data_IF_172914654627
#
_entry.id   IF_172914654627
#
_cell.length_a   1.000
_cell.length_b   1.000
_cell.length_c   1.000
_cell.angle_alpha   90.00
_cell.angle_beta   90.00
_cell.angle_gamma   90.00
#
_symmetry.space_group_name_H-M   'P 1'
#
loop_
_entity.id
_entity.type
_entity.pdbx_description
1 polymer ?
#
# COMPACT_ATOMS: atom_id res chain seq x y z
N UNK A 1 -13.71 20.93 10.70
CA UNK A 1 -13.50 19.99 12.07
C UNK A 1 -14.41 19.21 12.41
N UNK A 2 -15.55 19.67 12.75
CA UNK A 2 -16.59 18.78 13.59
C UNK A 2 -17.02 17.63 12.54
N UNK A 3 -17.55 18.28 11.48
CA UNK A 3 -17.63 16.87 10.36
C UNK A 3 -16.44 16.25 9.92
N UNK A 4 -14.83 16.27 9.75
CA UNK A 4 -14.18 15.55 9.45
C UNK A 4 -13.72 14.83 10.81
N UNK A 5 -13.96 14.93 11.97
CA UNK A 5 -14.06 14.36 13.13
C UNK A 5 -15.29 12.85 13.17
N UNK A 6 -16.36 13.93 12.99
CA UNK A 6 -17.38 12.93 12.51
C UNK A 6 -17.53 11.87 11.50
N UNK A 7 -16.33 12.04 10.69
CA UNK A 7 -16.28 10.91 9.73
C UNK A 7 -14.72 9.78 9.76
N UNK A 8 -13.91 10.34 10.63
CA UNK A 8 -12.49 9.60 10.96
C UNK A 8 -11.97 9.48 12.12
N UNK A 9 -13.04 9.84 13.17
CA UNK A 9 -12.45 9.65 14.97
C UNK A 9 -12.45 8.63 14.92
N UNK A 10 -11.47 7.91 16.13
CA UNK A 10 -10.70 6.59 16.25
C UNK A 10 -10.56 6.69 17.62
N UNK A 11 -11.45 5.88 18.68
CA UNK A 11 -11.70 6.35 19.91
C UNK A 11 -10.84 5.04 20.81
N UNK A 12 -9.70 5.34 21.63
CA UNK A 12 -9.31 4.54 22.19
C UNK A 12 -9.44 4.30 23.72
N UNK A 13 -9.88 3.20 23.97
CA UNK A 13 -10.25 3.62 25.91
C UNK A 13 -9.40 2.50 26.44
N UNK A 14 -8.59 3.02 27.53
CA UNK A 14 -7.71 2.49 28.58
C UNK A 14 -6.53 3.51 28.13
N UNK A 15 -6.14 3.90 27.19
CA UNK A 15 -4.94 4.34 26.53
C UNK A 15 -4.73 5.94 26.15
N UNK A 16 -4.73 7.06 27.31
CA UNK A 16 -4.38 8.43 26.56
C UNK A 16 -3.90 8.56 25.70
N UNK A 17 -2.48 7.95 25.75
CA UNK A 17 -1.29 8.42 24.95
C UNK A 17 -1.49 7.86 23.56
N UNK A 18 -1.89 6.58 22.92
CA UNK A 18 -2.85 5.91 22.23
C UNK A 18 -3.44 6.90 21.63
N UNK A 19 -4.84 7.06 22.79
CA UNK A 19 -5.82 8.29 22.00
C UNK A 19 -5.14 10.02 21.33
N UNK A 20 -4.18 9.95 22.12
CA UNK A 20 -3.76 11.49 21.65
C UNK A 20 -2.76 11.30 20.68
N UNK A 21 -2.59 10.49 20.65
CA UNK A 21 -1.37 9.32 18.91
C UNK A 21 -2.46 9.76 17.78
N UNK A 22 -3.31 9.00 17.79
CA UNK A 22 -4.06 8.60 16.77
C UNK A 22 -4.81 9.88 16.43
N UNK A 23 -5.57 10.47 17.14
CA UNK A 23 -5.86 11.72 16.69
C UNK A 23 -5.27 12.74 16.02
N UNK A 24 -3.48 13.13 17.02
CA UNK A 24 -2.60 14.17 16.25
C UNK A 24 -2.48 13.81 14.61
N UNK A 25 -2.34 12.30 14.20
CA UNK A 25 -2.10 11.72 12.78
C UNK A 25 -3.44 12.16 12.32
N UNK A 26 -4.77 11.62 12.75
CA UNK A 26 -5.93 12.04 11.79
C UNK A 26 -5.66 13.31 11.33
N UNK A 27 -5.39 14.35 12.81
CA UNK A 27 -5.63 15.60 12.39
C UNK A 27 -4.65 16.61 11.31
N UNK A 28 -3.45 16.17 11.15
CA UNK A 28 -2.40 16.12 10.38
C UNK A 28 -3.08 15.89 8.85
N UNK A 29 -3.10 14.11 8.60
CA UNK A 29 -3.90 13.96 7.38
C UNK A 29 -5.06 15.02 6.63
N UNK A 30 -5.70 15.57 7.84
CA UNK A 30 -6.95 16.37 7.17
C UNK A 30 -6.74 17.83 7.10
N UNK A 31 -5.03 18.03 7.84
CA UNK A 31 -4.48 19.59 7.25
C UNK A 31 -3.71 19.56 5.82
N UNK A 32 -3.29 18.22 5.55
CA UNK A 32 -2.61 18.08 4.48
C UNK A 32 -3.33 17.99 3.00
N UNK A 33 -4.67 17.37 3.06
CA UNK A 33 -5.11 16.85 2.01
C UNK A 33 -7.04 17.48 2.10
N UNK A 34 -7.68 18.31 1.41
CA UNK A 34 -9.42 18.07 1.40
C UNK A 34 -9.86 17.64 0.30
N UNK A 35 -8.55 17.26 -0.14
CA UNK A 35 -9.20 17.05 -1.93
C UNK A 35 -10.10 17.96 -2.82
N UNK A 36 -9.89 19.12 -2.41
CA UNK A 36 -10.42 20.53 -4.00
C UNK A 36 -9.98 20.59 -4.81
N UNK A 37 -8.61 20.05 -5.35
CA UNK A 37 -8.00 20.24 -6.17
C UNK A 37 -7.13 18.62 -6.35
N UNK A 38 -7.69 18.60 -8.29
CA UNK A 38 -7.06 17.18 -8.61
C UNK A 38 -5.38 17.52 -9.29
N UNK A 39 -5.05 18.85 -9.01
CA UNK A 39 -3.81 19.07 -9.26
C UNK A 39 -2.74 19.01 -8.50
N UNK A 40 -3.23 18.34 -7.05
CA UNK A 40 -2.71 18.45 -5.64
C UNK A 40 -2.64 16.99 -5.31
N UNK A 41 -1.42 16.76 -5.00
CA UNK A 41 -1.44 15.68 -3.89
C UNK A 41 -0.75 15.67 -2.52
N UNK A 42 -0.63 14.39 -1.84
CA UNK A 42 0.24 14.23 -0.53
C UNK A 42 1.81 14.04 -0.51
N UNK A 43 2.59 14.96 0.06
CA UNK A 43 3.80 14.50 -0.04
C UNK A 43 4.50 14.25 1.42
N UNK A 44 5.36 13.36 1.61
CA UNK A 44 5.86 12.68 2.71
C UNK A 44 5.77 13.18 3.98
N UNK A 45 5.87 15.00 3.92
CA UNK A 45 6.15 15.79 5.00
C UNK A 45 5.11 16.69 4.81
N UNK A 46 4.02 16.44 4.09
CA UNK A 46 2.95 17.79 4.10
C UNK A 46 3.06 19.22 3.91
N UNK A 47 2.64 19.83 4.37
CA UNK A 47 3.22 21.40 4.48
C UNK A 47 3.83 22.03 5.74
N UNK A 48 4.55 21.10 6.36
CA UNK A 48 4.93 21.01 7.51
C UNK A 48 6.80 21.40 7.92
N UNK A 49 7.41 21.22 6.64
CA UNK A 49 9.04 21.63 6.70
C UNK A 49 9.17 21.48 5.40
N UNK A 50 10.64 21.38 4.95
CA UNK A 50 11.47 21.91 3.47
C UNK A 50 11.85 20.51 2.79
N UNK A 51 11.90 19.36 3.82
CA UNK A 51 12.26 18.09 3.40
C UNK A 51 11.59 17.53 2.20
N UNK A 52 11.70 16.83 1.49
CA UNK A 52 11.46 16.41 0.28
C UNK A 52 10.74 17.03 -0.33
N UNK A 53 10.57 18.74 -0.04
CA UNK A 53 10.32 19.89 -1.16
C UNK A 53 8.88 20.04 -1.45
N UNK A 54 8.03 18.99 -0.81
CA UNK A 54 6.39 19.36 -0.92
C UNK A 54 6.29 18.14 -2.23
N UNK A 55 7.27 17.72 -2.23
CA UNK A 55 6.69 16.79 -3.79
C UNK A 55 6.40 15.42 -3.15
N UNK A 56 5.32 14.67 -4.26
CA UNK A 56 4.70 13.74 -4.25
C UNK A 56 5.58 12.16 -4.87
N UNK A 57 5.42 11.08 -3.69
CA UNK A 57 5.84 10.10 -4.05
C UNK A 57 4.92 8.71 -4.00
N UNK A 58 5.18 7.63 -4.15
CA UNK A 58 4.37 6.71 -4.09
C UNK A 58 3.49 5.97 -3.28
N UNK A 59 4.00 7.28 -1.85
CA UNK A 59 3.68 7.14 -0.51
C UNK A 59 1.56 7.28 -0.89
N UNK A 60 1.41 7.80 -1.34
CA UNK A 60 0.56 8.89 -1.58
C UNK A 60 -0.51 7.31 -1.85
N UNK A 61 -0.55 7.07 -3.27
CA UNK A 61 -1.18 5.52 -3.68
C UNK A 61 -1.10 4.56 -2.84
N UNK A 62 0.51 4.11 -2.09
CA UNK A 62 0.49 3.11 -1.34
C UNK A 62 -0.05 2.77 0.34
N UNK A 63 -0.05 4.16 1.10
CA UNK A 63 -0.56 4.38 2.08
C UNK A 63 -1.34 5.80 2.73
N UNK A 64 -1.47 6.63 2.28
CA UNK A 64 -2.42 7.81 1.98
C UNK A 64 -3.90 7.34 2.01
N UNK A 65 -3.97 6.49 0.36
CA UNK A 65 -5.62 6.83 -0.29
C UNK A 65 -6.17 5.72 1.22
N UNK A 66 -6.04 4.78 1.50
CA UNK A 66 -7.12 4.03 2.00
C UNK A 66 -7.50 5.00 3.43
N UNK A 67 -6.78 5.90 3.73
CA UNK A 67 -7.60 6.86 4.55
C UNK A 67 -8.83 7.74 3.75
N UNK A 68 -8.27 8.20 2.56
CA UNK A 68 -9.41 9.12 2.55
C UNK A 68 -10.55 8.74 1.61
N UNK A 69 -10.12 6.70 1.02
CA UNK A 69 -11.39 6.10 0.94
C UNK A 69 -12.32 6.24 1.69
N UNK A 70 -12.19 5.77 3.34
CA UNK A 70 -12.61 5.26 4.24
C UNK A 70 -12.94 6.21 5.18
N UNK A 71 -12.44 7.61 4.80
CA UNK A 71 -12.89 8.58 5.80
C UNK A 71 -13.24 10.15 5.23
N UNK A 72 -13.87 10.19 3.84
CA UNK A 72 -13.96 11.30 2.68
C UNK A 72 -14.89 10.96 1.92
N UNK A 73 -15.28 11.87 1.42
CA UNK A 73 -16.56 11.45 0.29
C UNK A 73 -15.80 11.09 -1.20
N UNK A 74 -16.06 10.25 -1.82
CA UNK A 74 -15.37 9.52 -2.93
C UNK A 74 -14.41 10.46 -4.04
N UNK A 75 -14.66 11.24 -3.99
CA UNK A 75 -14.13 12.52 -5.35
C UNK A 75 -13.06 12.98 -4.76
N UNK A 76 -12.88 12.85 -3.40
CA UNK A 76 -11.48 13.24 -2.50
C UNK A 76 -10.37 12.33 -2.99
N UNK A 77 -10.61 10.81 -2.66
CA UNK A 77 -9.99 9.60 -3.23
C UNK A 77 -9.86 9.61 -4.78
N UNK A 78 -10.58 10.15 -6.01
CA UNK A 78 -11.08 10.32 -7.02
C UNK A 78 -9.52 10.91 -7.39
N UNK A 79 -9.83 12.35 -6.78
CA UNK A 79 -9.00 13.70 -6.96
C UNK A 79 -7.34 13.10 -6.78
N UNK A 80 -7.24 12.19 -6.00
CA UNK A 80 -5.73 11.50 -5.86
C UNK A 80 -5.16 11.05 -7.11
N UNK A 81 -6.21 10.06 -7.56
CA UNK A 81 -5.89 8.99 -8.56
C UNK A 81 -5.91 10.09 -10.40
N UNK A 82 -6.92 11.15 -10.58
CA UNK A 82 -6.44 12.20 -11.41
C UNK A 82 -5.44 12.96 -11.36
N UNK A 83 -4.84 12.98 -10.62
CA UNK A 83 -3.38 13.54 -10.59
C UNK A 83 -2.45 12.97 -11.26
N UNK A 84 -2.73 11.69 -11.10
CA UNK A 84 -1.46 10.63 -12.10
C UNK A 84 -2.31 10.85 -13.20
N UNK A 85 -3.59 10.24 -13.62
CA UNK A 85 -4.22 10.68 -14.67
C UNK A 85 -3.49 11.58 -15.74
N UNK A 86 -3.33 12.99 -15.03
CA UNK A 86 -3.73 14.46 -15.67
C UNK A 86 -1.49 14.48 -15.56
N UNK A 87 -0.91 13.83 -15.25
CA UNK A 87 0.95 13.62 -15.56
C UNK A 87 0.89 12.39 -16.59
N UNK A 88 -0.37 11.83 -16.92
CA UNK A 88 0.15 10.49 -17.63
C UNK A 88 1.51 11.05 -19.49
N UNK A 89 1.25 11.90 -19.94
CA UNK A 89 1.92 12.26 -20.88
C UNK A 89 3.46 12.62 -20.19
N UNK A 90 3.32 13.28 -19.11
CA UNK A 90 4.60 13.70 -18.37
C UNK A 90 5.30 12.49 -17.92
N UNK A 91 4.71 11.09 -17.29
CA UNK A 91 5.40 9.90 -17.12
C UNK A 91 5.74 9.28 -18.60
N UNK A 92 4.90 9.25 -19.68
CA UNK A 92 5.49 8.84 -20.81
C UNK A 92 6.82 9.72 -21.52
N UNK A 93 6.82 10.59 -21.04
CA UNK A 93 7.91 11.87 -21.45
C UNK A 93 9.19 11.16 -20.46
N UNK A 94 8.88 10.98 -18.93
CA UNK A 94 10.06 10.45 -18.19
C UNK A 94 10.38 8.84 -18.91
N UNK A 95 9.61 8.16 -19.27
CA UNK A 95 10.21 7.01 -19.90
C UNK A 95 10.75 7.15 -21.05
N UNK A 96 10.47 7.77 -21.94
CA UNK A 96 11.60 8.18 -23.19
C UNK A 96 12.71 9.07 -22.89
N UNK A 97 12.97 9.32 -21.69
CA UNK A 97 14.03 10.04 -21.38
C UNK A 97 14.85 9.04 -20.96
N UNK A 98 14.38 7.64 -20.61
CA UNK A 98 15.09 6.54 -19.97
C UNK A 98 15.65 5.37 -20.75
N UNK A 99 14.85 5.85 -22.79
CA UNK A 99 15.04 5.17 -23.42
C UNK A 99 14.28 4.02 -24.03
N UNK A 100 13.29 4.29 -23.06
CA UNK A 100 11.84 3.12 -23.58
C UNK A 100 11.18 3.78 -24.64
N UNK A 101 10.66 2.85 -25.72
CA UNK A 101 10.03 3.58 -26.77
C UNK A 101 8.79 3.56 -26.65
N UNK A 102 8.08 3.10 -25.58
CA UNK A 102 6.39 2.97 -25.59
C UNK A 102 6.50 2.61 -23.89
N UNK A 103 4.94 3.33 -23.59
CA UNK A 103 4.26 3.12 -22.08
C UNK A 103 4.74 4.51 -21.17
N UNK A 104 4.49 4.32 -19.92
CA UNK A 104 4.40 5.33 -18.82
C UNK A 104 5.97 4.73 -17.96
N UNK A 105 6.82 5.73 -17.56
CA UNK A 105 7.20 5.64 -15.73
C UNK A 105 7.50 6.92 -15.42
N UNK A 106 6.18 6.66 -14.30
CA UNK A 106 5.84 7.71 -13.52
C UNK A 106 6.86 8.29 -13.08
N UNK A 107 6.94 9.11 -12.73
CA UNK A 107 8.80 9.69 -11.93
C UNK A 107 8.58 9.40 -10.44
N UNK A 108 9.48 9.09 -10.01
CA UNK A 108 9.73 8.68 -8.02
C UNK A 108 9.54 10.03 -7.24
N UNK A 109 10.05 11.20 -7.70
CA UNK A 109 9.24 12.48 -7.01
C UNK A 109 9.10 13.11 -8.37
N UNK A 110 7.97 14.21 -7.68
CA UNK A 110 7.24 14.99 -8.65
C UNK A 110 6.37 15.96 -7.97
N UNK A 111 6.38 17.44 -8.47
CA UNK A 111 5.39 18.43 -8.22
C UNK A 111 4.39 18.78 -9.52
N UNK A 112 4.92 17.91 -11.07
CA UNK A 112 4.51 18.83 -12.05
C UNK A 112 4.35 17.51 -13.11
N UNK A 113 4.32 16.30 -12.75
CA UNK A 113 4.86 15.27 -13.90
C UNK A 113 6.17 14.96 -14.04
N UNK A 114 6.88 15.70 -14.20
CA UNK A 114 8.27 15.60 -14.55
C UNK A 114 9.37 15.04 -13.01
N UNK A 115 10.34 14.18 -13.28
CA UNK A 115 11.04 13.53 -12.42
C UNK A 115 12.38 15.18 -11.96
N UNK A 116 11.75 15.07 -10.29
CA UNK A 116 12.55 16.23 -9.76
C UNK A 116 13.51 15.78 -8.90
N UNK A 117 14.17 14.30 -9.07
CA UNK A 117 14.71 13.94 -8.21
C UNK A 117 16.12 13.57 -8.91
N UNK A 118 17.39 13.45 -8.47
CA UNK A 118 18.67 12.95 -9.00
C UNK A 118 19.07 12.03 -8.37
N UNK A 119 18.91 11.47 -7.60
CA UNK A 119 19.61 10.09 -7.15
C UNK A 119 19.22 8.53 -7.85
N UNK A 120 19.78 8.43 -8.77
CA UNK A 120 19.83 7.14 -9.66
C UNK A 120 19.03 6.38 -9.67
N UNK A 121 19.67 5.37 -8.06
CA UNK A 121 19.27 4.60 -7.54
C UNK A 121 18.32 4.55 -7.18
N UNK A 122 17.72 5.45 -6.74
CA UNK A 122 15.74 5.55 -6.26
C UNK A 122 15.08 5.86 -7.50
N UNK A 123 15.40 7.06 -8.02
CA UNK A 123 14.66 7.77 -9.33
C UNK A 123 14.54 7.17 -10.28
N UNK A 124 15.79 5.99 -10.86
CA UNK A 124 15.54 4.95 -12.15
C UNK A 124 15.38 3.88 -12.32
N UNK A 125 15.37 3.73 -11.15
CA UNK A 125 15.60 1.72 -10.61
C UNK A 125 14.17 1.21 -9.84
N UNK A 126 13.78 2.40 -8.70
CA UNK A 126 12.98 2.31 -7.85
C UNK A 126 11.32 2.23 -8.48
N UNK A 127 11.40 1.12 -9.70
CA UNK A 127 10.21 1.07 -10.59
C UNK A 127 8.34 0.36 -10.08
N UNK A 128 8.76 -0.16 -9.29
CA UNK A 128 7.34 -0.40 -8.62
C UNK A 128 6.53 0.58 -8.28
N UNK A 129 6.49 1.85 -7.90
CA UNK A 129 5.77 2.74 -8.06
C UNK A 129 4.13 2.81 -8.98
N UNK A 130 4.98 2.24 -10.13
CA UNK A 130 3.72 2.37 -11.41
C UNK A 130 2.81 1.22 -10.42
N UNK A 131 3.12 -0.15 -10.27
CA UNK A 131 2.52 -1.20 -9.66
C UNK A 131 1.77 -0.36 -8.29
N UNK A 132 2.21 0.78 -7.51
CA UNK A 132 1.59 1.14 -6.34
C UNK A 132 0.38 2.35 -7.20
N UNK A 133 0.64 2.50 -8.33
CA UNK A 133 -0.61 3.47 -8.92
C UNK A 133 -1.44 2.66 -9.40
N UNK A 134 -1.20 1.18 -10.44
CA UNK A 134 -2.20 0.00 -10.66
C UNK A 134 -3.08 0.01 -9.58
N UNK A 135 -2.34 0.16 -8.68
CA UNK A 135 -3.24 -0.77 -7.14
C UNK A 135 -3.93 0.33 -6.48
N UNK A 136 -3.52 1.81 -6.70
CA UNK A 136 -4.16 2.47 -5.94
C UNK A 136 -5.63 2.91 -7.03
N UNK A 137 -5.47 2.83 -8.33
CA UNK A 137 -6.74 2.45 -9.05
C UNK A 137 -7.38 0.88 -9.10
N UNK A 138 -7.38 0.12 -8.65
CA UNK A 138 -7.74 -1.23 -8.09
C UNK A 138 -8.55 -1.11 -6.72
N UNK A 139 -7.78 -0.32 -6.13
CA UNK A 139 -8.24 -0.61 -4.09
C UNK A 139 -9.86 0.81 -4.80
N UNK A 140 -9.24 1.84 -5.41
CA UNK A 140 -10.81 2.84 -5.15
C UNK A 140 -11.80 2.23 -5.97
N UNK A 141 -11.62 1.31 -6.97
CA UNK A 141 -13.16 1.20 -7.99
C UNK A 141 -13.25 -0.30 -6.78
N UNK A 142 -12.47 -1.17 -6.33
CA UNK A 142 -13.14 -2.06 -5.65
C UNK A 142 -14.05 -1.55 -4.37
N UNK A 143 -13.43 -0.60 -3.55
CA UNK A 143 -13.62 0.02 -2.36
C UNK A 143 -15.12 1.07 -2.59
N UNK A 144 -15.10 1.49 -3.60
CA UNK A 144 -16.15 2.58 -3.93
C UNK A 144 -17.36 2.15 -5.02
N UNK A 145 -17.11 1.01 -5.75
CA UNK A 145 -17.79 0.71 -6.78
C UNK A 145 -17.93 1.52 -7.77
N UNK A 146 -16.95 3.02 -7.80
CA UNK A 146 -17.25 3.55 -8.84
C UNK A 146 -16.42 2.74 -10.84
N UNK A 147 -17.33 1.67 -10.87
CA UNK A 147 -16.60 1.45 -12.02
C UNK A 147 -16.08 2.46 -13.70
N UNK A 148 -17.16 3.16 -13.34
CA UNK A 148 -17.23 4.49 -14.44
C UNK A 148 -16.10 5.00 -14.91
N UNK A 149 -15.09 5.00 -13.35
CA UNK A 149 -13.55 5.48 -13.55
C UNK A 149 -12.80 4.65 -14.46
N UNK A 150 -12.98 3.29 -14.54
CA UNK A 150 -12.08 2.64 -15.63
C UNK A 150 -12.07 2.96 -16.78
N UNK A 151 -13.26 3.25 -17.43
CA UNK A 151 -13.10 3.33 -18.63
C UNK A 151 -13.30 5.14 -19.15
N UNK A 152 -13.23 5.76 -18.17
CA UNK A 152 -13.10 7.36 -18.23
C UNK A 152 -11.28 7.91 -17.96
N UNK A 153 -10.34 6.94 -17.29
CA UNK A 153 -9.47 7.49 -16.98
C UNK A 153 -8.77 6.34 -16.95
N UNK A 154 -8.89 5.52 -15.97
CA UNK A 154 -7.94 4.20 -15.00
C UNK A 154 -7.06 3.71 -16.13
N UNK A 155 -8.51 2.99 -17.47
CA UNK A 155 -7.30 1.94 -18.54
C UNK A 155 -6.35 2.62 -19.15
N UNK A 156 -6.44 4.00 -19.12
CA UNK A 156 -5.43 4.92 -20.69
C UNK A 156 -4.12 4.81 -19.40
N UNK A 157 -4.45 5.08 -18.48
CA UNK A 157 -2.86 4.76 -17.13
C UNK A 157 -2.54 3.10 -16.82
N UNK A 158 -3.24 2.49 -16.65
CA UNK A 158 -3.00 1.33 -17.18
C UNK A 158 -2.40 0.49 -17.82
N UNK A 159 -3.08 1.16 -19.25
CA UNK A 159 -2.32 0.78 -20.44
C UNK A 159 -0.64 1.09 -20.71
N UNK A 160 -0.80 2.18 -20.36
CA UNK A 160 0.68 3.15 -20.69
C UNK A 160 1.30 2.24 -19.36
N UNK A 161 1.48 2.22 -18.30
CA UNK A 161 2.08 1.30 -17.58
C UNK A 161 2.25 -0.25 -17.85
N UNK A 162 1.38 -1.23 -18.33
CA UNK A 162 1.50 -1.96 -19.31
C UNK A 162 2.78 -1.99 -19.99
N UNK A 163 2.70 -1.10 -20.96
CA UNK A 163 3.73 -1.03 -21.87
C UNK A 163 4.51 -0.92 -21.40
N UNK A 164 5.39 -0.32 -20.41
CA UNK A 164 6.39 0.13 -19.52
C UNK A 164 6.60 -1.20 -19.09
N UNK A 165 6.07 -2.08 -18.71
CA UNK A 165 6.45 -3.24 -17.65
C UNK A 165 6.88 -4.29 -19.38
N UNK A 166 6.10 -4.17 -20.32
CA UNK A 166 6.42 -4.88 -21.39
C UNK A 166 7.79 -4.51 -22.00
N UNK A 167 8.18 -3.52 -22.17
CA UNK A 167 9.46 -2.82 -22.30
C UNK A 167 10.70 -3.34 -21.51
N UNK A 168 10.07 -3.31 -19.72
CA UNK A 168 11.17 -3.16 -18.88
C UNK A 168 11.82 -4.39 -18.73
N UNK A 169 10.95 -5.58 -18.95
CA UNK A 169 11.14 -6.87 -18.94
C UNK A 169 12.12 -7.71 -20.00
N UNK A 170 13.05 -8.40 -19.89
CA UNK A 170 13.88 -9.41 -20.27
C UNK A 170 13.09 -10.74 -20.05
N UNK A 171 13.23 -11.92 -21.35
CA UNK A 171 13.31 -13.04 -22.06
C UNK A 171 14.41 -13.33 -21.46
N UNK A 172 14.37 -14.87 -20.87
CA UNK A 172 15.78 -16.00 -21.06
C UNK A 172 15.02 -16.70 -21.13
N UNK A 173 15.94 -17.77 -21.57
CA UNK A 173 15.74 -19.26 -21.29
C UNK A 173 15.14 -20.11 -20.48
N UNK A 174 16.03 -20.01 -19.53
CA UNK A 174 15.84 -20.74 -18.34
C UNK A 174 14.98 -20.26 -17.14
N UNK A 175 14.79 -18.96 -16.92
CA UNK A 175 13.93 -18.19 -15.74
C UNK A 175 12.29 -18.18 -16.63
N UNK A 176 12.75 -17.87 -18.08
CA UNK A 176 11.39 -16.87 -18.61
C UNK A 176 11.81 -15.60 -18.71
N UNK A 177 10.80 -14.68 -18.39
CA UNK A 177 10.97 -13.04 -18.23
C UNK A 177 11.37 -12.85 -16.44
N UNK A 178 12.49 -11.97 -16.50
CA UNK A 178 13.23 -11.51 -15.57
C UNK A 178 13.06 -9.92 -15.67
N UNK A 179 13.33 -8.98 -14.43
CA UNK A 179 13.49 -7.59 -14.31
C UNK A 179 14.77 -7.45 -13.98
N UNK A 180 15.82 -6.91 -14.25
CA UNK A 180 17.05 -6.77 -14.36
C UNK A 180 17.44 -5.07 -13.59
N UNK A 181 18.06 -4.82 -12.72
CA UNK A 181 18.59 -3.95 -12.47
C UNK A 181 17.43 -2.81 -11.63
N UNK A 182 17.09 -3.17 -10.62
CA UNK A 182 15.78 -2.37 -10.26
C UNK A 182 16.60 -1.82 -8.68
N UNK A 183 15.68 -1.47 -7.48
CA UNK A 183 15.62 -1.15 -6.62
C UNK A 183 13.73 -1.40 -6.26
N UNK A 184 14.09 -2.04 -5.26
CA UNK A 184 12.70 -2.91 -4.28
C UNK A 184 12.14 -1.64 -3.40
N UNK A 185 11.56 -1.33 -2.63
CA UNK A 185 10.64 -0.84 -1.63
C UNK A 185 11.87 -0.81 -0.22
N UNK A 186 12.72 -2.06 0.01
CA UNK A 186 14.06 -2.20 0.69
C UNK A 186 15.27 -1.62 0.12
N UNK A 187 15.10 0.17 -0.11
CA UNK A 187 16.48 1.05 -0.66
C UNK A 187 17.71 0.29 -0.06
N UNK A 188 17.67 -0.40 1.26
CA UNK A 188 18.95 -0.54 1.35
C UNK A 188 19.69 -1.87 0.59
N UNK A 189 18.86 -1.86 -1.15
CA UNK A 189 19.49 -2.34 -2.20
C UNK A 189 19.17 -2.21 -3.26
N UNK A 190 20.00 -1.45 -4.05
CA UNK A 190 20.32 -1.27 -5.38
C UNK A 190 20.73 -2.60 -6.40
N UNK A 191 20.06 -1.90 -7.53
CA UNK A 191 20.56 -2.47 -8.83
C UNK A 191 20.50 -3.77 -8.91
N UNK A 192 19.16 -4.67 -7.83
CA UNK A 192 18.92 -6.10 -7.76
C UNK A 192 18.63 -6.44 -8.80
N UNK A 193 18.57 -7.85 -9.00
CA UNK A 193 18.10 -8.55 -10.32
C UNK A 193 16.57 -9.50 -9.53
N UNK A 194 15.66 -9.61 -10.06
CA UNK A 194 14.16 -10.46 -9.58
C UNK A 194 13.81 -9.47 -8.41
N UNK A 195 13.75 -8.46 -7.74
CA UNK A 195 12.86 -8.07 -6.68
C UNK A 195 11.67 -8.75 -7.02
N UNK A 196 11.51 -9.46 -5.80
CA UNK A 196 9.80 -10.43 -6.08
C UNK A 196 8.42 -9.82 -5.96
N UNK A 197 8.68 -8.42 -5.18
CA UNK A 197 7.77 -7.20 -5.60
C UNK A 197 7.20 -6.50 -6.39
N UNK A 198 8.73 -6.43 -6.84
CA UNK A 198 8.58 -5.90 -8.55
C UNK A 198 8.01 -6.40 -9.77
N UNK A 199 8.49 -7.89 -9.18
CA UNK A 199 7.77 -9.07 -10.26
C UNK A 199 6.89 -9.28 -10.40
N UNK A 200 5.92 -9.05 -9.01
CA UNK A 200 4.74 -9.71 -8.70
C UNK A 200 3.73 -8.66 -9.59
N UNK A 201 3.96 -7.31 -8.73
CA UNK A 201 3.25 -6.15 -9.38
C UNK A 201 3.30 -5.83 -10.90
N UNK A 202 4.62 -5.73 -11.27
CA UNK A 202 4.43 -5.64 -12.75
C UNK A 202 3.25 -6.92 -13.30
N UNK A 203 3.77 -8.00 -13.12
CA UNK A 203 2.80 -9.56 -13.63
C UNK A 203 1.23 -9.38 -13.34
N UNK A 204 1.07 -8.26 -11.94
CA UNK A 204 -0.42 -8.55 -11.92
C UNK A 204 -1.07 -7.23 -12.54
N UNK A 205 0.03 -5.99 -12.56
CA UNK A 205 -0.81 -4.65 -12.86
C UNK A 205 -0.95 -4.85 -15.19
N UNK A 206 -0.09 -5.96 -15.44
CA UNK A 206 -0.66 -6.56 -16.74
C UNK A 206 -1.75 -7.32 -16.46
N UNK A 207 -2.37 -8.14 -15.93
CA UNK A 207 -3.55 -9.37 -15.55
C UNK A 207 -4.37 -7.91 -14.97
N UNK A 208 -4.03 -7.20 -14.20
CA UNK A 208 -5.70 -6.26 -13.55
C UNK A 208 -6.28 -4.98 -15.85
N UNK A 209 -4.69 -4.82 -16.17
CA UNK A 209 -5.36 -4.44 -17.15
C UNK A 209 -5.83 -5.21 -17.93
N UNK A 210 -5.56 -6.38 -18.37
CA UNK A 210 -6.44 -7.52 -18.56
C UNK A 210 -7.62 -7.49 -18.76
N UNK A 211 -7.95 -7.55 -17.19
CA UNK A 211 -9.40 -8.17 -16.86
C UNK A 211 -10.04 -6.06 -17.12
N UNK A 212 -9.83 -5.32 -16.90
CA UNK A 212 -10.26 -3.68 -17.09
C UNK A 212 -10.41 -4.23 -18.76
N UNK A 213 -9.67 -3.96 -19.57
CA UNK A 213 -9.98 -4.19 -20.97
C UNK A 213 -11.45 -4.46 -21.35
N UNK A 214 -11.35 -6.41 -21.16
CA UNK A 214 -12.15 -7.30 -21.11
C UNK A 214 -13.66 -6.20 -20.13
N UNK A 215 -13.53 -5.90 -19.18
CA UNK A 215 -14.74 -5.37 -18.65
C UNK A 215 -15.62 -4.44 -18.86
N UNK A 216 -14.34 -3.36 -20.19
CA UNK A 216 -14.70 -1.71 -20.59
C UNK A 216 -15.29 -2.50 -22.15
N UNK A 217 -14.73 -3.27 -22.63
CA UNK A 217 -15.04 -3.79 -23.77
C UNK A 217 -16.76 -4.98 -23.28
N UNK A 218 -16.83 -5.10 -22.46
CA UNK A 218 -18.21 -6.06 -22.28
C UNK A 218 -19.19 -4.66 -22.08
N UNK A 219 -18.87 -3.66 -20.85
CA UNK A 219 -19.97 -2.92 -20.02
C UNK A 219 -19.78 -1.52 -21.01
N UNK A 220 -18.67 -1.50 -21.52
CA UNK A 220 -18.80 -0.38 -22.32
C UNK A 220 -18.36 0.04 -23.87
N UNK A 221 -18.69 -0.78 -24.67
CA UNK A 221 -18.37 -0.99 -25.99
C UNK A 221 -18.20 0.17 -26.71
N UNK A 222 -18.88 1.11 -26.67
CA UNK A 222 -18.64 2.35 -27.39
C UNK A 222 -17.26 2.96 -27.21
N UNK A 223 -17.26 3.13 -25.45
CA UNK A 223 -15.65 3.63 -25.22
C UNK A 223 -14.41 2.86 -25.02
N UNK A 224 -14.57 1.71 -25.11
CA UNK A 224 -13.61 0.58 -26.02
C UNK A 224 -13.45 0.33 -26.89
N UNK A 225 -13.87 1.54 -28.00
CA UNK A 225 -13.25 0.79 -29.32
C UNK A 225 -12.71 2.66 -29.41
N UNK A 226 -13.28 3.47 -28.68
CA UNK A 226 -12.89 5.31 -28.61
C UNK A 226 -11.12 4.60 -27.85
N UNK A 227 -10.93 4.09 -26.79
CA UNK A 227 -9.98 4.07 -26.61
C UNK A 227 -9.03 3.11 -26.93
N UNK A 228 -9.17 1.99 -27.76
CA UNK A 228 -8.32 1.24 -28.97
C UNK A 228 -7.82 2.64 -29.57
N UNK A 229 -8.68 2.77 -30.64
CA UNK A 229 -8.28 4.32 -31.60
C UNK A 229 -7.28 5.36 -31.10
N UNK A 230 -8.05 5.56 -29.95
CA UNK A 230 -7.22 6.92 -29.50
C UNK A 230 -5.59 6.25 -29.07
N UNK A 231 -5.36 5.16 -27.60
CA UNK A 231 -4.39 4.64 -27.80
C UNK A 231 -3.32 3.67 -28.85
N UNK A 232 -3.91 3.68 -29.86
CA UNK A 232 -3.86 2.50 -31.02
C UNK A 232 -3.36 1.26 -30.33
N UNK A 233 -4.09 1.01 -29.20
CA UNK A 233 -3.77 -0.30 -28.64
C UNK A 233 -3.80 -1.65 -29.98
N UNK A 234 -2.28 -2.66 -29.74
CA UNK A 234 -2.37 -3.65 -30.45
C UNK A 234 -3.04 -4.93 -29.96
N UNK A 235 -3.42 -5.84 -30.94
CA UNK A 235 -3.96 -7.19 -30.30
C UNK A 235 -2.85 -7.80 -29.91
N UNK A 236 -1.39 -7.97 -30.33
CA UNK A 236 -0.02 -8.55 -30.30
C UNK A 236 0.70 -8.02 -28.89
N UNK A 237 0.05 -6.66 -28.61
CA UNK A 237 0.25 -6.42 -27.46
C UNK A 237 -0.79 -6.89 -26.02
N UNK A 238 -1.32 -7.07 -26.16
CA UNK A 238 -2.25 -8.28 -24.95
C UNK A 238 -1.93 -9.52 -24.95
N UNK A 239 -1.68 -9.99 -26.27
CA UNK A 239 -1.06 -11.51 -26.23
C UNK A 239 0.48 -11.48 -25.50
N UNK A 240 1.26 -10.42 -25.96
CA UNK A 240 2.77 -10.44 -25.12
C UNK A 240 2.41 -10.36 -23.14
N UNK A 241 1.40 -9.30 -23.02
CA UNK A 241 1.07 -9.37 -21.74
C UNK A 241 0.93 -10.42 -21.01
N UNK A 242 0.03 -10.97 -21.72
CA UNK A 242 -0.43 -12.29 -20.95
C UNK A 242 0.79 -13.54 -21.13
N UNK A 243 1.55 -13.25 -22.14
CA UNK A 243 3.09 -14.28 -22.41
C UNK A 243 3.94 -13.70 -21.09
N UNK A 244 4.11 -12.57 -20.95
CA UNK A 244 4.71 -12.23 -19.58
C UNK A 244 4.20 -12.65 -18.08
N UNK A 245 3.01 -12.59 -18.16
CA UNK A 245 2.15 -12.95 -16.99
C UNK A 245 2.45 -14.34 -16.92
N UNK A 246 2.81 -15.25 -17.60
CA UNK A 246 2.73 -16.84 -17.61
C UNK A 246 3.53 -17.38 -17.50
N UNK A 247 4.60 -16.62 -18.11
CA UNK A 247 6.12 -16.64 -17.81
C UNK A 247 7.33 -15.81 -17.14
N UNK A 248 6.56 -14.68 -16.46
CA UNK A 248 7.26 -14.23 -15.37
C UNK A 248 8.06 -14.86 -14.12
N UNK A 249 9.66 -14.73 -13.77
CA UNK A 249 10.43 -15.49 -13.03
C UNK A 249 9.62 -15.02 -11.43
N UNK A 250 9.30 -15.85 -10.68
CA UNK A 250 9.56 -15.33 -8.87
C UNK A 250 10.49 -15.67 -8.37
N UNK A 251 11.21 -15.29 -7.65
CA UNK A 251 12.85 -16.00 -6.96
C UNK A 251 12.03 -16.65 -5.57
N UNK A 252 12.61 -17.84 -5.30
CA UNK A 252 11.94 -18.49 -4.27
C UNK A 252 12.87 -19.56 -3.65
N UNK A 253 12.76 -19.77 -2.28
CA UNK A 253 13.67 -20.49 -1.57
C UNK A 253 12.48 -21.50 -1.75
N UNK A 254 12.84 -22.74 -2.28
CA UNK A 254 11.86 -23.72 -1.44
C UNK A 254 12.00 -24.66 -0.37
N UNK A 255 13.31 -24.34 -0.15
CA UNK A 255 13.55 -25.43 1.76
C UNK A 255 12.73 -24.62 2.52
N UNK A 256 12.54 -23.24 2.58
CA UNK A 256 11.92 -22.47 3.33
C UNK A 256 10.57 -22.11 3.09
N UNK A 257 10.49 -22.31 1.90
CA UNK A 257 8.82 -22.01 1.27
C UNK A 257 8.62 -20.88 1.23
N UNK A 258 9.54 -19.77 0.63
CA UNK A 258 9.24 -18.25 1.43
C UNK A 258 10.16 -17.28 0.07
N UNK A 259 9.63 -16.44 0.07
CA UNK A 259 9.76 -15.46 -1.31
C UNK A 259 10.77 -15.36 -0.82
N UNK A 260 12.30 -15.07 -2.61
CA UNK A 260 13.49 -14.18 -1.87
C UNK A 260 12.59 -12.99 -2.33
N UNK A 261 13.78 -11.70 -1.47
CA UNK A 261 12.98 -10.55 -2.22
C UNK A 261 14.06 -9.98 -3.05
N UNK A 262 15.23 -10.72 -3.73
CA UNK A 262 16.03 -10.59 -5.10
C UNK A 262 16.54 -11.77 -5.15
N UNK A 263 17.43 -12.01 -6.52
CA UNK A 263 18.19 -12.67 -6.43
C UNK A 263 19.31 -12.70 -6.31
N UNK A 264 20.35 -13.65 -4.82
CA UNK A 264 21.04 -13.44 -4.11
C UNK A 264 21.33 -13.38 -2.90
N UNK A 265 19.97 -12.77 -2.73
CA UNK A 265 19.93 -12.24 -1.13
C UNK A 265 20.33 -13.62 0.18
N UNK A 266 20.41 -14.73 -0.55
CA UNK A 266 20.64 -15.72 0.69
C UNK A 266 22.22 -15.61 0.89
N UNK A 267 22.91 -15.06 -0.23
CA UNK A 267 24.24 -15.25 -0.34
C UNK A 267 25.01 -14.52 0.77
N UNK A 268 24.37 -13.59 1.65
CA UNK A 268 24.37 -12.89 2.90
C UNK A 268 24.86 -13.44 3.86
N UNK A 269 25.48 -12.86 4.24
CA UNK A 269 25.41 -13.31 5.88
C UNK A 269 23.89 -12.96 7.04
N UNK A 270 23.59 -14.05 6.80
CA UNK A 270 21.88 -13.27 7.52
C UNK A 270 21.86 -13.31 9.13
N UNK A 271 21.39 -12.12 9.36
CA UNK A 271 21.51 -11.82 10.84
C UNK A 271 20.29 -11.01 11.25
N UNK A 272 20.00 -11.48 12.38
CA UNK A 272 18.54 -10.24 12.84
C UNK A 272 19.24 -9.30 13.52
N UNK A 273 18.63 -8.09 14.19
CA UNK A 273 18.47 -6.96 14.36
C UNK A 273 19.58 -6.74 15.68
N UNK A 274 18.23 -7.83 16.49
CA UNK A 274 18.97 -8.39 17.78
C UNK A 274 19.79 -8.40 18.05
N UNK A 275 21.11 -8.80 16.91
CA UNK A 275 22.15 -9.25 17.07
C UNK A 275 23.63 -7.77 16.87
N UNK A 276 22.62 -6.35 16.51
CA UNK A 276 23.08 -5.43 16.01
C UNK A 276 23.80 -4.99 17.04
N UNK A 277 24.90 -4.14 17.61
CA UNK A 277 25.08 -3.21 18.39
C UNK A 277 24.31 -2.12 18.51
N UNK A 278 23.35 -2.10 19.59
CA UNK A 278 22.22 -0.61 19.46
C UNK A 278 22.82 0.36 19.08
N UNK A 279 24.39 0.76 19.57
CA UNK A 279 25.46 1.77 18.76
C UNK A 279 25.67 2.02 17.11
N UNK A 280 25.18 0.74 16.52
CA UNK A 280 25.56 0.82 14.98
C UNK A 280 24.22 1.87 14.43
N UNK A 281 23.40 1.90 15.61
CA UNK A 281 21.45 2.16 14.96
C UNK A 281 21.29 3.50 14.92
N UNK A 282 21.02 4.30 13.66
CA UNK A 282 20.38 3.60 12.52
C UNK A 282 21.39 3.65 11.89
N UNK A 283 21.11 2.48 11.01
CA UNK A 283 22.62 1.68 10.55
C UNK A 283 22.93 2.64 9.46
N UNK A 284 22.35 3.71 8.48
CA UNK A 284 22.56 4.47 7.53
C UNK A 284 23.40 5.75 8.23
N UNK A 285 23.53 6.08 9.26
CA UNK A 285 23.70 7.10 9.88
C UNK A 285 25.63 6.34 10.68
N UNK A 286 25.73 5.24 10.48
CA UNK A 286 26.73 4.37 11.29
C UNK A 286 27.92 3.54 10.41
N UNK A 287 27.31 3.48 9.23
CA UNK A 287 27.47 2.28 8.47
C UNK A 287 27.98 2.99 7.05
N UNK A 288 29.00 2.42 6.28
CA UNK A 288 29.08 2.93 5.25
C UNK A 288 27.97 2.48 4.16
N UNK A 289 27.51 3.38 3.38
CA UNK A 289 26.40 2.80 2.06
C UNK A 289 26.96 1.12 1.53
N UNK A 290 28.18 1.13 1.12
CA UNK A 290 29.04 -0.16 0.72
C UNK A 290 28.12 -1.03 1.68
N UNK A 291 29.01 -1.25 2.99
CA UNK A 291 28.43 -2.46 3.69
C UNK A 291 26.75 -2.73 4.10
N UNK A 292 25.93 -1.59 3.94
CA UNK A 292 24.65 -1.36 4.12
C UNK A 292 24.07 -2.50 2.88
N UNK A 293 25.04 -3.06 1.40
CA UNK A 293 24.34 -2.54 0.44
C UNK A 293 24.77 -4.29 0.03
N UNK A 294 25.62 -4.93 0.62
CA UNK A 294 26.15 -6.11 0.97
C UNK A 294 25.49 -6.70 2.50
N UNK A 295 24.41 -6.36 3.03
CA UNK A 295 24.26 -7.03 4.38
C UNK A 295 22.83 -7.28 4.47
N UNK A 296 21.82 -8.06 5.05
CA UNK A 296 20.96 -8.67 5.02
C UNK A 296 19.54 -7.48 5.39
N UNK A 297 20.16 -6.73 5.59
CA UNK A 297 19.32 -5.86 6.40
C UNK A 297 18.39 -4.79 5.41
N UNK A 298 17.18 -4.93 6.17
CA UNK A 298 16.10 -4.12 5.46
C UNK A 298 15.17 -2.87 5.85
N UNK A 299 15.51 -1.53 5.24
CA UNK A 299 15.10 -0.56 5.30
C UNK A 299 13.57 -0.27 5.57
N UNK A 300 12.40 -1.25 5.17
CA UNK A 300 11.24 -1.21 4.89
C UNK A 300 10.42 -2.63 4.23
N UNK A 301 9.10 -2.45 4.75
CA UNK A 301 8.45 -4.02 4.08
C UNK A 301 9.09 -3.84 2.45
N UNK A 302 9.20 -4.93 2.09
CA UNK A 302 9.87 -5.63 0.34
C UNK A 302 9.03 -6.71 -0.01
N UNK A 303 9.18 -7.59 0.38
CA UNK A 303 8.11 -8.69 0.02
C UNK A 303 7.22 -8.96 0.86
N UNK A 304 7.25 -8.24 1.83
CA UNK A 304 5.75 -8.29 2.99
C UNK A 304 4.90 -6.84 2.32
N UNK A 305 5.48 -5.96 1.66
CA UNK A 305 4.88 -4.93 0.96
C UNK A 305 4.32 -5.60 -0.14
N UNK A 306 4.43 -6.79 -0.65
CA UNK A 306 3.77 -7.48 -2.01
C UNK A 306 2.34 -7.94 -1.18
N UNK A 307 2.98 -9.00 0.07
CA UNK A 307 2.22 -9.54 0.83
C UNK A 307 0.90 -8.95 1.05
N UNK A 308 1.26 -7.61 1.52
CA UNK A 308 0.09 -6.69 2.22
C UNK A 308 -1.10 -6.34 0.94
N UNK A 309 0.06 -6.08 -0.24
CA UNK A 309 -1.10 -5.55 -1.35
C UNK A 309 -1.91 -6.49 -2.42
N UNK A 310 -1.55 -7.97 -2.12
CA UNK A 310 -1.69 -8.74 -2.81
C UNK A 310 -2.50 -9.62 -1.33
N UNK A 311 -2.52 -9.77 -0.75
CA UNK A 311 -2.82 -10.39 0.56
C UNK A 311 -4.28 -11.32 0.36
N UNK A 312 -4.87 -11.15 -0.57
CA UNK A 312 -5.77 -12.57 -1.15
C UNK A 312 -5.34 -13.62 -1.90
N UNK A 313 -4.07 -13.36 -2.44
CA UNK A 313 -3.58 -14.15 -3.45
C UNK A 313 -2.79 -15.14 -2.31
N UNK A 314 -2.70 -15.20 -1.48
CA UNK A 314 -1.34 -15.59 -0.13
C UNK A 314 -2.58 -16.41 1.01
N UNK A 315 -2.05 -17.66 1.44
CA UNK A 315 -2.71 -18.06 2.11
C UNK A 315 -1.79 -17.70 3.64
N UNK A 316 -2.69 -17.39 4.73
CA UNK A 316 -2.20 -17.31 6.03
C UNK A 316 -0.60 -17.74 6.57
N UNK A 317 -0.13 -19.58 6.27
CA UNK A 317 1.10 -20.14 6.35
C UNK A 317 2.33 -19.27 5.42
N UNK A 318 2.04 -19.12 4.42
CA UNK A 318 2.67 -18.57 3.30
C UNK A 318 3.08 -16.93 3.78
N UNK A 319 1.90 -16.43 4.28
CA UNK A 319 2.27 -14.97 5.27
C UNK A 319 3.15 -14.78 6.18
N UNK A 320 3.11 -16.10 7.23
CA UNK A 320 3.50 -16.47 8.29
C UNK A 320 5.41 -16.52 7.65
N UNK A 321 5.57 -17.85 7.00
CA UNK A 321 6.72 -18.25 6.87
C UNK A 321 7.72 -17.15 6.47
N UNK A 322 7.49 -15.98 5.43
CA UNK A 322 7.76 -14.67 4.99
C UNK A 322 8.11 -13.48 5.97
N UNK A 323 6.99 -13.47 6.59
CA UNK A 323 6.66 -12.49 8.01
C UNK A 323 8.05 -12.85 8.91
N UNK A 324 7.88 -13.96 9.39
CA UNK A 324 8.70 -15.10 10.66
C UNK A 324 10.36 -14.59 10.01
N UNK A 325 11.13 -14.49 8.74
CA UNK A 325 11.76 -14.79 7.92
C UNK A 325 12.29 -13.02 7.51
N UNK A 326 11.33 -12.05 7.52
CA UNK A 326 12.47 -11.12 7.20
C UNK A 326 11.86 -10.03 7.96
N UNK A 327 10.35 -9.86 9.07
CA UNK A 327 10.87 -9.03 10.18
C UNK A 327 11.89 -8.93 11.05
N UNK A 328 12.40 -10.10 11.37
CA UNK A 328 13.85 -10.05 12.38
C UNK A 328 14.65 -9.42 11.88
N UNK A 329 15.19 -9.08 10.31
CA UNK A 329 15.61 -9.02 9.54
C UNK A 329 15.64 -6.96 8.81
N UNK A 330 14.83 -6.36 9.55
CA UNK A 330 14.04 -5.20 9.20
C UNK A 330 14.12 -4.14 10.26
N UNK A 331 15.00 -3.32 10.09
CA UNK A 331 15.56 -2.31 10.75
C UNK A 331 14.54 -0.93 11.18
N UNK A 332 13.58 -0.95 10.35
CA UNK A 332 12.27 0.20 10.29
C UNK A 332 12.90 1.27 10.23
N UNK A 333 14.36 1.83 9.15
CA UNK A 333 14.55 3.22 9.09
C UNK A 333 13.91 3.96 8.17
N UNK A 334 12.53 3.45 7.58
CA UNK A 334 11.89 4.27 6.89
C UNK A 334 10.58 4.47 7.79
N UNK A 335 9.73 5.15 7.69
CA UNK A 335 8.64 5.57 8.72
C UNK A 335 7.64 4.63 8.21
N UNK A 336 7.99 4.35 6.79
CA UNK A 336 6.48 2.93 5.50
C UNK A 336 6.69 1.73 6.17
N UNK A 337 7.52 1.73 7.10
CA UNK A 337 8.15 0.29 7.20
C UNK A 337 6.93 -0.55 8.64
N UNK A 338 6.70 0.40 9.54
CA UNK A 338 5.91 -0.69 11.02
C UNK A 338 4.35 -0.75 10.63
N UNK A 339 3.88 0.34 9.25
CA UNK A 339 2.72 0.15 9.79
C UNK A 339 2.09 -1.29 8.82
N UNK A 340 2.74 -1.97 7.68
CA UNK A 340 2.39 -2.98 7.18
C UNK A 340 3.04 -3.79 7.75
N UNK A 341 4.02 -4.33 8.92
CA UNK A 341 4.29 -5.10 9.62
C UNK A 341 3.25 -5.21 10.64
N UNK A 342 2.88 -4.24 11.33
CA UNK A 342 1.32 -3.89 12.09
C UNK A 342 0.47 -4.82 11.90
N UNK A 343 0.16 -4.88 10.33
CA UNK A 343 -1.35 -5.25 9.82
C UNK A 343 -0.98 -6.78 9.40
N UNK A 344 0.43 -6.96 9.14
CA UNK A 344 0.21 -8.25 9.07
C UNK A 344 0.56 -8.93 10.11
N UNK A 345 1.35 -8.65 11.13
CA UNK A 345 1.13 -8.94 12.75
C UNK A 345 -0.19 -9.51 13.04
N UNK A 346 -0.83 -8.62 12.75
CA UNK A 346 -2.24 -8.65 13.19
C UNK A 346 -3.39 -9.32 12.74
N UNK A 347 -2.92 -9.35 11.13
CA UNK A 347 -3.54 -10.63 10.28
C UNK A 347 -3.13 -12.51 10.68
N UNK A 348 -1.52 -12.59 11.56
CA UNK A 348 -1.45 -13.22 11.71
C UNK A 348 -1.01 -14.15 13.30
N UNK A 349 -2.05 -13.32 14.17
CA UNK A 349 -2.18 -13.14 15.48
C UNK A 349 -0.95 -12.48 16.49
N UNK A 350 0.14 -12.35 15.76
CA UNK A 350 1.07 -11.59 16.82
C UNK A 350 0.60 -10.03 17.32
N UNK A 351 0.01 -10.03 18.29
CA UNK A 351 -0.28 -9.26 19.11
C UNK A 351 -0.21 -8.54 20.02
N UNK A 352 1.26 -9.00 20.33
CA UNK A 352 2.38 -8.04 20.72
C UNK A 352 3.11 -7.06 19.86
N UNK A 353 3.54 -7.93 19.03
CA UNK A 353 4.56 -7.45 17.89
C UNK A 353 3.81 -6.34 16.92
N UNK A 354 2.45 -6.96 16.78
CA UNK A 354 1.79 -5.60 16.13
C UNK A 354 1.28 -4.37 16.70
N UNK A 355 1.02 -4.57 18.34
CA UNK A 355 1.25 -3.45 19.38
C UNK A 355 2.50 -2.58 19.36
N UNK A 356 3.88 -3.40 19.15
CA UNK A 356 4.98 -2.95 19.32
C UNK A 356 5.48 -1.58 18.41
N UNK A 357 4.75 -2.18 16.78
CA UNK A 357 4.97 -1.80 15.57
C UNK A 357 3.99 -0.56 15.55
N UNK A 358 2.52 -0.75 15.46
CA UNK A 358 1.70 0.42 16.05
C UNK A 358 1.90 1.41 16.32
N UNK A 359 2.94 1.25 17.53
CA UNK A 359 3.28 2.45 18.56
C UNK A 359 4.34 3.22 18.21
N UNK A 360 5.01 2.69 17.21
CA UNK A 360 6.58 3.32 16.38
C UNK A 360 5.99 4.12 15.43
N UNK A 361 4.86 3.95 14.65
CA UNK A 361 4.30 4.94 13.86
C UNK A 361 3.49 5.66 14.48
N UNK A 362 2.34 5.77 15.25
CA UNK A 362 1.73 6.52 16.22
C UNK A 362 1.87 8.18 16.70
N UNK A 363 3.72 7.41 17.27
CA UNK A 363 4.17 8.51 18.21
C UNK A 363 5.31 8.97 17.77
N UNK A 364 5.87 8.37 16.68
CA UNK A 364 6.83 8.88 15.64
C UNK A 364 7.20 10.47 15.98
N UNK A 365 6.33 11.06 15.65
CA UNK A 365 6.71 12.73 15.70
C UNK A 365 6.47 13.49 17.07
N UNK A 366 5.28 12.95 17.84
CA UNK A 366 4.88 13.41 18.98
C UNK A 366 6.46 13.13 20.09
N UNK A 367 7.70 12.26 19.88
CA UNK A 367 8.13 11.41 20.59
C UNK A 367 9.69 11.81 19.75
N UNK A 368 9.53 12.43 18.56
CA UNK A 368 10.99 12.38 18.03
C UNK A 368 11.75 11.10 17.70
N UNK A 369 10.93 9.88 17.79
CA UNK A 369 11.99 8.65 17.37
C UNK A 369 13.06 8.67 16.63
N UNK A 370 12.69 9.39 15.40
CA UNK A 370 13.90 9.24 14.47
C UNK A 370 14.72 10.04 14.54
N UNK A 371 14.74 11.32 15.35
CA UNK A 371 15.64 12.60 15.47
C UNK A 371 15.42 13.49 14.99
N UNK A 372 14.76 13.69 13.84
CA UNK A 372 13.79 14.38 12.08
C UNK A 372 12.84 14.90 12.37
N UNK A 373 12.22 14.76 13.28
CA UNK A 373 11.11 15.75 13.26
C UNK A 373 11.08 17.19 13.04
N UNK A 374 12.33 18.13 13.26
CA UNK A 374 12.75 19.35 12.41
C UNK A 374 12.47 18.98 11.16
N UNK A 375 12.85 18.51 10.59
CA UNK A 375 12.82 18.07 9.17
C UNK A 375 11.32 18.65 8.27
N UNK A 376 10.20 18.33 9.39
CA UNK A 376 8.79 18.18 9.20
C UNK A 376 8.36 16.77 9.41
N UNK A 377 6.91 17.16 9.78
CA UNK A 377 6.02 15.60 10.55
C UNK A 377 6.52 14.56 9.50
N UNK A 378 5.45 13.32 9.51
CA UNK A 378 5.82 12.43 8.51
C UNK A 378 4.67 11.93 8.40
N UNK A 379 4.05 12.55 7.39
CA UNK A 379 2.64 12.60 7.01
C UNK A 379 2.13 11.02 6.33
N UNK A 380 3.15 10.50 5.94
CA UNK A 380 2.65 9.08 4.97
C UNK A 380 3.04 7.78 6.54
N UNK A 381 3.64 7.94 7.50
CA UNK A 381 3.65 7.46 8.90
C UNK A 381 2.34 7.36 9.57
N UNK A 382 1.84 8.89 9.15
CA UNK A 382 0.59 9.29 9.96
C UNK A 382 -0.53 8.19 9.01
N UNK A 383 -0.61 8.39 8.42
CA UNK A 383 -1.52 7.59 7.18
C UNK A 383 -1.15 6.10 7.56
N UNK A 384 -0.18 5.24 8.00
CA UNK A 384 0.60 4.06 8.30
C UNK A 384 0.09 4.08 9.81
N UNK A 385 -0.27 4.66 10.56
CA UNK A 385 -0.80 4.44 12.04
C UNK A 385 -2.10 4.79 12.02
N UNK A 386 -3.42 5.22 10.95
CA UNK A 386 -4.62 5.06 10.74
C UNK A 386 -4.76 3.77 10.14
N UNK A 387 -4.36 2.95 9.33
CA UNK A 387 -3.92 1.65 8.44
C UNK A 387 -3.88 0.54 9.51
N UNK A 388 -2.69 0.53 10.60
CA UNK A 388 -2.36 0.03 11.45
C UNK A 388 -3.84 -0.46 12.43
N UNK A 389 -4.67 0.96 12.86
CA UNK A 389 -5.85 0.19 13.48
C UNK A 389 -6.56 0.27 12.87
N UNK A 390 -7.21 0.56 11.82
CA UNK A 390 -8.19 -0.15 10.76
C UNK A 390 -8.39 -1.62 10.20
N UNK A 391 -6.90 -1.35 9.43
CA UNK A 391 -6.65 -2.80 8.50
C UNK A 391 -6.04 -3.50 9.32
N UNK A 392 -5.66 -3.41 10.27
CA UNK A 392 -4.68 -4.30 11.63
C UNK A 392 -5.61 -4.98 12.43
N UNK A 393 -5.50 -3.87 13.12
CA UNK A 393 -6.78 -4.46 14.55
C UNK A 393 -7.76 -4.55 14.03
N UNK A 394 -8.56 -3.05 13.32
CA UNK A 394 -10.06 -3.88 12.74
C UNK A 394 -10.06 -4.83 11.87
N UNK A 395 -8.83 -5.19 11.17
CA UNK A 395 -8.91 -5.97 9.98
C UNK A 395 -9.82 -6.23 9.09
N UNK A 396 -9.78 -4.67 8.61
CA UNK A 396 -10.24 -4.39 7.43
C UNK A 396 -10.07 -4.60 6.20
N UNK A 397 -10.75 -5.23 5.22
CA UNK A 397 -10.10 -5.23 3.79
C UNK A 397 -11.46 -5.34 3.05
N UNK A 398 -11.40 -5.27 1.70
CA UNK A 398 -12.36 -5.18 0.94
C UNK A 398 -12.40 -6.23 -0.31
N UNK A 399 -13.46 -7.63 0.11
CA UNK A 399 -13.39 -8.32 -1.12
C UNK A 399 -14.52 -9.15 -1.78
N UNK A 400 -14.49 -9.26 -2.53
CA UNK A 400 -15.75 -9.46 -3.72
C UNK A 400 -16.71 -8.51 -3.73
N UNK A 401 -16.48 -7.13 -3.39
CA UNK A 401 -17.08 -5.95 -3.52
C UNK A 401 -17.92 -5.83 -1.53
N UNK A 402 -17.38 -6.52 -1.19
CA UNK A 402 -17.68 -6.72 -0.09
C UNK A 402 -17.12 -5.95 1.23
N UNK A 403 -17.07 -5.60 2.18
CA UNK A 403 -16.47 -5.22 3.70
C UNK A 403 -16.01 -6.43 4.37
N UNK A 404 -15.18 -6.78 4.76
CA UNK A 404 -14.32 -7.39 5.73
C UNK A 404 -13.75 -7.47 7.04
N UNK A 405 -14.12 -7.43 8.28
CA UNK A 405 -13.53 -6.88 9.48
C UNK A 405 -13.48 -8.28 10.31
N UNK A 406 -12.10 -8.68 10.62
CA UNK A 406 -11.24 -9.43 11.69
C UNK A 406 -11.02 -8.65 12.90
N UNK A 407 -12.07 -7.93 13.41
CA UNK A 407 -11.49 -7.15 14.56
C UNK A 407 -10.92 -8.11 16.05
N UNK A 408 -9.68 -7.56 16.37
CA UNK A 408 -9.36 -8.02 18.16
C UNK A 408 -9.17 -6.71 18.60
N UNK A 409 -9.14 -6.74 20.23
CA UNK A 409 -8.69 -5.83 20.95
C UNK A 409 -7.09 -6.00 21.49
N UNK A 410 -6.25 -5.14 21.28
CA UNK A 410 -4.96 -5.28 21.96
C UNK A 410 -4.50 -5.43 22.98
N UNK A 411 -4.39 -5.95 23.76
CA UNK A 411 -4.21 -6.54 25.24
C UNK A 411 -4.02 -4.59 26.33
N UNK A 412 -3.51 -3.80 25.54
CA UNK A 412 -3.47 -2.43 26.28
C UNK A 412 -4.33 -1.87 26.41
N UNK A 413 -5.65 -2.27 25.47
CA UNK A 413 -6.73 -0.98 25.63
C UNK A 413 -7.75 -2.20 26.37
N UNK A 414 -8.70 -1.47 26.36
CA UNK A 414 -10.17 -1.68 27.08
C UNK A 414 -11.05 -2.02 26.06
N UNK A 415 -11.01 -1.25 24.80
CA UNK A 415 -11.59 -1.01 23.66
C UNK A 415 -11.17 -0.28 22.67
N UNK A 416 -11.59 -0.34 21.45
CA UNK A 416 -11.62 1.07 20.23
C UNK A 416 -12.47 1.18 19.57
N UNK A 417 -12.92 2.16 18.77
CA UNK A 417 -14.12 2.19 18.19
C UNK A 417 -13.51 3.21 16.70
N UNK A 418 -13.56 2.89 15.12
CA UNK A 418 -12.89 3.60 14.36
C UNK A 418 -14.40 3.71 13.52
N UNK A 419 -14.58 4.62 12.70
CA UNK A 419 -15.86 5.07 11.29
C UNK A 419 -15.27 4.82 9.85
N UNK A 420 -15.85 4.13 9.11
CA UNK A 420 -15.44 3.88 7.69
C UNK A 420 -17.32 4.40 6.86
N UNK A 421 -16.56 5.07 6.11
CA UNK A 421 -17.50 5.54 4.72
C UNK A 421 -17.38 4.69 3.33
N UNK A 422 -18.26 3.26 3.20
CA UNK A 422 -18.28 2.35 2.36
C UNK A 422 -19.48 2.88 1.65
N UNK A 423 -19.34 2.75 0.02
CA UNK A 423 -20.48 3.09 -0.86
C UNK A 423 -21.96 3.90 -0.09
N UNK A 424 -21.53 5.14 0.55
CA UNK A 424 -22.82 5.69 1.03
C UNK A 424 -23.10 5.16 3.03
N UNK A 425 -22.23 4.26 3.29
CA UNK A 425 -22.80 3.72 4.51
C UNK A 425 -21.75 4.39 5.33
N UNK A 426 -21.85 4.94 6.54
CA UNK A 426 -20.83 5.32 7.68
C UNK A 426 -21.19 4.53 8.60
N UNK A 427 -20.29 3.42 8.65
CA UNK A 427 -20.23 2.51 9.83
C UNK A 427 -19.05 2.67 10.77
N UNK A 428 -19.90 2.56 11.93
CA UNK A 428 -19.04 2.74 13.74
C UNK A 428 -18.57 1.24 13.81
N UNK A 429 -17.78 1.01 13.78
CA UNK A 429 -17.25 -0.21 14.33
C UNK A 429 -16.98 -0.41 15.78
N UNK A 430 -17.29 -1.02 16.81
CA UNK A 430 -16.69 -0.61 18.28
C UNK A 430 -16.11 -2.06 18.57
N UNK A 431 -15.63 -2.08 19.19
CA UNK A 431 -14.51 -3.55 19.35
C UNK A 431 -14.41 -3.59 20.80
N UNK A 432 -14.47 -4.50 21.57
CA UNK A 432 -14.54 -4.26 23.02
C UNK A 432 -14.22 -6.23 23.46
N UNK A 433 -13.54 -6.54 24.71
CA UNK A 433 -13.17 -7.86 24.73
C UNK A 433 -14.03 -8.83 24.53
N UNK A 434 -15.09 -8.69 24.52
CA UNK A 434 -16.33 -9.89 24.57
C UNK A 434 -17.21 -9.73 22.86
N UNK A 435 -17.06 -8.40 22.37
CA UNK A 435 -18.26 -7.91 21.48
C UNK A 435 -17.68 -6.80 20.60
N UNK A 436 -18.01 -7.21 19.07
CA UNK A 436 -18.17 -6.07 17.86
C UNK A 436 -19.37 -5.64 18.14
N UNK A 437 -19.80 -4.14 18.17
CA UNK A 437 -20.73 -3.36 18.22
C UNK A 437 -20.78 -3.00 16.41
N UNK A 438 -21.74 -3.03 15.89
CA UNK A 438 -21.66 -2.23 14.17
C UNK A 438 -23.02 -1.39 14.35
N UNK A 439 -22.77 0.04 14.39
CA UNK A 439 -23.76 1.18 13.98
C UNK A 439 -23.79 1.44 12.79
N UNK A 440 -24.73 1.66 11.87
CA UNK A 440 -24.76 2.19 10.62
C UNK A 440 -24.98 3.93 11.04
N UNK A 441 -24.37 4.78 10.28
CA UNK A 441 -25.14 6.28 11.07
C UNK A 441 -26.01 7.12 9.57
N UNK A 442 -25.72 6.19 8.94
CA UNK A 442 -26.96 6.34 7.27
C UNK A 442 -27.90 5.56 7.16
N UNK A 443 -28.89 6.07 5.66
CA UNK A 443 -29.80 5.63 5.20
C UNK A 443 -29.33 4.64 4.55
N UNK A 444 -28.06 4.32 3.88
CA UNK A 444 -27.68 3.21 2.90
C UNK A 444 -27.35 2.00 4.08
N UNK A 445 -27.72 0.83 3.60
CA UNK A 445 -27.42 -0.35 4.05
C UNK A 445 -26.02 -1.14 3.48
N UNK A 446 -25.44 -1.77 4.52
CA UNK A 446 -24.07 -2.45 3.63
C UNK A 446 -24.49 -3.58 4.28
N UNK A 447 -23.47 -4.48 3.10
CA UNK A 447 -23.44 -5.98 3.24
C UNK A 447 -21.82 -5.81 3.79
N UNK A 448 -21.53 -6.95 4.49
CA UNK A 448 -20.42 -7.20 4.99
C UNK A 448 -19.85 -8.53 5.84
N UNK A 449 -18.67 -8.95 5.71
CA UNK A 449 -18.54 -10.13 6.32
C UNK A 449 -17.39 -9.73 7.69
N UNK A 450 -17.88 -10.63 8.97
CA UNK A 450 -17.59 -10.46 10.17
C UNK A 450 -16.71 -11.32 10.57
N UNK A 451 -15.75 -11.77 10.74
CA UNK A 451 -14.98 -13.21 10.72
C UNK A 451 -15.52 -14.34 10.19
N UNK A 452 -15.73 -14.06 8.82
CA UNK A 452 -16.13 -14.72 8.13
C UNK A 452 -17.45 -14.91 7.74
N UNK A 453 -18.24 -14.41 8.55
CA UNK A 453 -19.74 -15.31 8.57
C UNK A 453 -20.62 -13.47 7.56
N UNK A 454 -21.45 -13.55 7.26
CA UNK A 454 -22.16 -12.90 6.43
C UNK A 454 -23.19 -12.13 7.16
N UNK A 455 -22.81 -10.65 7.21
CA UNK A 455 -24.46 -9.97 7.69
C UNK A 455 -24.48 -8.44 6.85
N UNK A 456 -25.94 -8.36 7.07
CA UNK A 456 -26.37 -7.21 6.35
C UNK A 456 -27.28 -6.20 7.65
N UNK A 457 -26.47 -4.99 7.63
CA UNK A 457 -26.68 -3.64 8.37
C UNK A 457 -27.64 -3.19 7.71
N UNK A 458 -28.88 -2.67 8.48
CA UNK A 458 -29.88 -1.93 7.28
C UNK A 458 -29.60 -0.06 7.77
N UNK A 459 -30.37 0.42 7.39
CA UNK A 459 -30.62 1.71 7.32
C UNK A 459 -30.48 2.29 9.01
N UNK A 460 -30.01 3.22 9.19
CA UNK A 460 -29.78 3.09 11.00
C UNK A 460 -29.79 2.12 11.86
N UNK A 461 -29.37 1.17 11.48
CA UNK A 461 -29.02 0.02 12.09
C UNK A 461 -28.47 -0.32 13.33
N UNK A 462 -28.34 -1.17 14.13
CA UNK A 462 -27.33 -1.70 15.16
C UNK A 462 -27.36 -3.27 14.76
N UNK A 463 -25.78 -3.85 15.01
CA UNK A 463 -25.89 -4.99 15.20
C UNK A 463 -24.75 -5.48 16.99
N UNK A 464 -25.08 -6.26 17.51
CA UNK A 464 -24.11 -6.90 18.16
C UNK A 464 -23.61 -8.17 17.76
N UNK A 465 -22.40 -8.79 17.80
CA UNK A 465 -21.63 -9.67 17.12
C UNK A 465 -20.89 -9.99 18.48
N UNK A 466 -20.50 -11.09 18.90
CA UNK A 466 -19.45 -12.15 19.90
C UNK A 466 -17.88 -11.40 19.10
N UNK A 467 -17.27 -11.52 19.77
CA UNK A 467 -15.63 -11.43 19.39
C UNK A 467 -15.32 -12.71 19.35
N UNK A 468 -14.91 -13.26 18.37
CA UNK A 468 -14.25 -14.48 18.32
C UNK A 468 -12.58 -14.59 18.70
N UNK A 469 -12.58 -15.32 19.40
CA UNK A 469 -10.96 -15.84 19.50
C UNK A 469 -10.67 -16.57 18.58
N UNK A 470 -9.65 -15.55 18.09
CA UNK A 470 -8.93 -16.21 16.93
C UNK A 470 -7.85 -17.76 17.87
N UNK A 471 -8.15 -18.88 17.65
CA UNK A 471 -7.83 -20.07 17.96
C UNK A 471 -6.49 -20.62 17.23
N UNK A 472 -5.61 -20.67 17.92
CA UNK A 472 -3.97 -20.74 16.84
C UNK A 472 -4.42 -22.05 15.84
N UNK A 473 -5.55 -22.52 16.01
CA UNK A 473 -6.08 -23.21 15.16
C UNK A 473 -6.71 -23.08 14.16
N UNK A 474 -7.16 -21.67 13.82
CA UNK A 474 -7.77 -20.79 12.83
C UNK A 474 -6.81 -19.64 12.40
N UNK A 475 -5.54 -19.38 12.45
CA UNK A 475 -4.90 -18.93 11.98
C UNK A 475 -3.45 -19.93 11.58
#
# INVERSE_FOLDING_TARGET
WAKKWQDSDIVIEGDSEAQQGIRFNIFQLHQTYTGDDPRLNIGPKGFTGEKYGGSTYWDTEAYCLPFYLSTADSHIARNLLLYRYNHLEKAKENARKLGFKKGALYPMVTMNGEECHNEWEITFEEIHRNGAIAYAIYNYVHYTGDKAYLPQYGVEVLIEISRFWEERVHYTEHKGYVILGVTGPNEYENNVNNNWYTNRIAAWTLQYTLETLEFVRKEYPGRYEEILGKMRLQKEETEKWKEIIEKMYYPVDESRGIFLQQDGFLDKELKTVDQLDPKERPINQHWSWDRILRSCYIKQADVLQGVFFLGDQYDLETKRRNFDFYEPMTVHESSLSPCVHSILASELGYKEKAYELYLRTARLDLENYNHDTEDGLHITSMAGTWMSVVMGFGGLRVRDGRLVLNPYTPDHWKGFSFKILFRGSRLKVTVRKEKVLLCNETEIPADLLIFGKEYTIGAQGELEIPLQQRTKAEI
#
